data_IF_874873015520
#
_entry.id   IF_874873015520
#
_cell.length_a   1.000
_cell.length_b   1.000
_cell.length_c   1.000
_cell.angle_alpha   90.00
_cell.angle_beta   90.00
_cell.angle_gamma   90.00
#
_symmetry.space_group_name_H-M   'P 1'
#
loop_
_entity.id
_entity.type
_entity.pdbx_description
1 polymer ?
#
# COMPACT_ATOMS: atom_id res chain seq x y z
N UNK A 1 1.86 -11.77 -3.14
CA UNK A 1 2.53 -10.96 -3.87
C UNK A 1 3.01 -9.61 -3.37
N UNK A 2 4.12 -9.08 -3.04
CA UNK A 2 3.80 -7.78 -2.76
C UNK A 2 4.03 -6.85 -4.00
N UNK A 3 3.14 -5.85 -3.62
CA UNK A 3 2.93 -4.94 -4.72
C UNK A 3 3.90 -3.82 -4.70
N UNK A 4 4.78 -3.48 -5.38
CA UNK A 4 5.41 -2.32 -5.58
C UNK A 4 4.79 -1.20 -5.43
N UNK A 5 4.57 -0.59 -4.34
CA UNK A 5 4.11 0.34 -3.85
C UNK A 5 4.64 0.96 -2.96
N UNK A 6 4.32 2.26 -2.39
CA UNK A 6 5.06 3.35 -1.44
C UNK A 6 4.97 1.85 -0.26
N UNK A 7 3.99 1.37 -0.06
CA UNK A 7 4.15 0.04 0.95
C UNK A 7 5.66 -0.62 1.35
N UNK A 8 5.89 -1.17 0.30
CA UNK A 8 7.22 -1.79 0.51
C UNK A 8 8.43 -0.90 0.70
N UNK A 9 8.51 0.56 0.48
CA UNK A 9 9.31 1.55 0.98
C UNK A 9 9.34 1.78 2.66
N UNK A 10 7.98 1.83 2.79
CA UNK A 10 7.22 2.03 4.48
C UNK A 10 7.97 0.64 5.00
N UNK A 11 8.02 -0.52 4.25
CA UNK A 11 8.28 -1.52 5.20
C UNK A 11 9.73 -1.28 5.61
N UNK A 12 10.58 -1.01 4.70
CA UNK A 12 12.50 -0.62 4.91
C UNK A 12 12.39 0.39 5.45
N UNK A 13 11.45 1.59 5.85
CA UNK A 13 11.41 2.50 6.57
C UNK A 13 11.13 2.20 7.79
N UNK A 14 10.14 1.42 8.19
CA UNK A 14 9.55 0.67 9.55
C UNK A 14 10.74 -0.06 9.79
N UNK A 15 11.51 -0.75 9.29
CA UNK A 15 12.13 -1.70 9.77
C UNK A 15 13.85 -1.06 10.49
N UNK A 16 14.06 -0.13 9.56
CA UNK A 16 15.31 0.89 9.94
C UNK A 16 14.75 1.87 11.15
N UNK A 17 13.60 2.21 11.87
CA UNK A 17 12.93 3.09 12.63
C UNK A 17 12.96 4.63 12.41
N UNK A 18 12.37 4.37 11.06
CA UNK A 18 12.11 6.10 10.49
C UNK A 18 10.16 5.61 9.73
N UNK A 19 10.05 7.01 10.16
CA UNK A 19 8.80 7.13 10.04
C UNK A 19 8.55 6.99 8.41
N UNK A 20 7.61 6.72 8.07
CA UNK A 20 7.16 6.17 6.65
C UNK A 20 6.57 7.66 5.88
N UNK A 21 7.14 7.26 4.91
CA UNK A 21 6.56 8.49 3.22
C UNK A 21 5.16 8.39 2.74
N UNK A 22 4.66 9.27 2.73
CA UNK A 22 3.33 9.67 1.93
C UNK A 22 3.74 9.52 0.76
N UNK A 23 2.44 8.87 0.17
CA UNK A 23 2.47 8.52 -1.34
C UNK A 23 1.17 9.51 -2.11
N UNK A 24 2.17 10.15 -3.17
CA UNK A 24 1.85 11.43 -3.75
C UNK A 24 1.48 10.57 -4.92
N UNK A 25 0.26 10.92 -5.73
CA UNK A 25 -0.22 10.79 -7.14
C UNK A 25 0.49 11.08 -8.45
N UNK A 26 1.12 12.13 -8.15
CA UNK A 26 2.05 12.87 -9.16
C UNK A 26 2.97 12.21 -9.26
N UNK A 27 3.68 11.75 -8.42
CA UNK A 27 5.04 10.87 -8.11
C UNK A 27 4.94 9.72 -8.30
N UNK A 28 4.03 8.92 -8.08
CA UNK A 28 3.19 8.11 -8.96
C UNK A 28 2.96 7.86 -10.18
N UNK A 29 2.38 8.65 -10.81
CA UNK A 29 2.33 9.01 -11.93
C UNK A 29 3.52 9.31 -13.10
N UNK A 30 4.83 9.97 -12.53
CA UNK A 30 5.72 10.07 -13.05
C UNK A 30 6.68 8.74 -13.22
N UNK A 31 6.96 8.35 -11.91
CA UNK A 31 7.33 6.66 -11.51
C UNK A 31 7.14 5.60 -12.44
N UNK A 32 5.91 5.52 -12.55
CA UNK A 32 4.79 4.51 -13.66
C UNK A 32 5.31 5.03 -15.00
N UNK A 33 5.45 6.26 -15.67
CA UNK A 33 5.89 6.77 -16.78
C UNK A 33 7.58 6.38 -16.81
N UNK A 34 8.71 6.44 -15.78
CA UNK A 34 9.88 5.96 -15.89
C UNK A 34 9.58 4.31 -16.15
N UNK A 35 8.98 4.09 -15.31
CA UNK A 35 8.68 1.68 -15.25
C UNK A 35 8.94 1.79 -16.76
N UNK A 36 7.76 2.44 -17.28
CA UNK A 36 7.44 1.80 -18.39
C UNK A 36 8.54 2.46 -20.14
N UNK A 37 8.77 3.28 -19.82
CA UNK A 37 9.69 3.64 -20.62
C UNK A 37 11.36 2.77 -20.32
N UNK A 38 11.64 2.43 -19.38
CA UNK A 38 12.39 1.63 -19.18
C UNK A 38 12.50 -0.08 -19.92
N UNK A 39 10.48 0.02 -19.62
CA UNK A 39 10.29 -1.26 -19.91
C UNK A 39 10.50 -1.37 -21.67
N UNK A 40 10.28 -0.42 -22.29
CA UNK A 40 9.76 -0.18 -23.56
C UNK A 40 11.25 -0.12 -24.64
N UNK A 41 12.28 0.33 -23.37
CA UNK A 41 13.71 0.88 -24.00
C UNK A 41 14.64 -0.60 -23.95
N UNK A 42 14.36 -1.44 -22.80
CA UNK A 42 15.15 -2.49 -22.68
C UNK A 42 16.41 -1.54 -21.30
N UNK A 43 16.10 -0.13 -21.23
CA UNK A 43 17.39 0.58 -20.60
C UNK A 43 17.26 0.92 -19.35
N UNK A 44 17.65 0.72 -18.02
CA UNK A 44 18.08 1.48 -17.09
C UNK A 44 18.20 2.88 -16.82
N UNK A 45 17.23 4.00 -17.15
CA UNK A 45 18.01 4.91 -17.63
C UNK A 45 17.42 6.45 -16.60
N UNK A 46 18.55 6.79 -15.82
CA UNK A 46 18.12 7.74 -14.52
C UNK A 46 17.12 9.20 -15.26
N UNK A 47 16.37 9.77 -14.58
CA UNK A 47 15.90 10.56 -15.19
C UNK A 47 16.85 12.47 -15.08
N UNK A 48 16.78 13.08 -16.29
CA UNK A 48 17.94 13.98 -16.58
C UNK A 48 18.38 14.64 -16.30
N UNK A 49 16.51 15.61 -15.98
CA UNK A 49 16.19 16.70 -15.04
C UNK A 49 15.39 16.15 -14.09
N UNK A 50 15.55 15.26 -13.27
CA UNK A 50 15.16 15.05 -11.83
C UNK A 50 14.44 16.46 -11.13
N UNK A 51 15.19 17.42 -10.68
CA UNK A 51 14.34 18.76 -10.34
C UNK A 51 13.28 18.74 -11.01
N UNK A 52 13.53 19.41 -12.40
CA UNK A 52 12.06 20.13 -13.04
C UNK A 52 10.87 18.91 -13.68
N UNK A 53 11.49 17.71 -13.01
CA UNK A 53 10.45 16.41 -13.48
C UNK A 53 9.50 16.70 -12.37
N UNK A 54 10.56 16.00 -10.79
CA UNK A 54 9.90 16.36 -9.68
C UNK A 54 8.87 17.53 -9.37
N UNK A 55 9.55 18.61 -10.02
CA UNK A 55 9.12 20.29 -9.52
C UNK A 55 7.47 20.29 -10.01
N UNK A 56 7.56 19.39 -11.81
CA UNK A 56 6.19 19.53 -12.58
C UNK A 56 4.64 19.53 -11.61
N UNK A 57 4.88 18.22 -10.79
CA UNK A 57 3.85 18.03 -10.14
C UNK A 57 4.05 17.87 -8.33
N UNK A 58 5.18 18.80 -7.99
CA UNK A 58 5.50 18.29 -6.57
C UNK A 58 6.15 20.26 -6.61
N UNK A 59 5.72 21.31 -6.87
CA UNK A 59 6.22 22.42 -6.70
C UNK A 59 7.28 23.00 -5.01
N UNK A 60 6.58 22.54 -4.24
CA UNK A 60 6.85 22.49 -2.79
C UNK A 60 8.13 21.93 -2.74
N UNK A 61 8.77 20.98 -3.05
CA UNK A 61 9.77 20.24 -3.02
C UNK A 61 10.86 20.81 -2.40
N UNK A 62 12.09 20.49 -1.44
CA UNK A 62 13.31 21.19 -1.65
C UNK A 62 14.35 20.28 -1.47
N UNK A 63 13.54 18.89 -1.78
CA UNK A 63 14.98 17.63 -1.91
C UNK A 63 14.23 16.36 -2.84
N UNK A 64 14.98 15.78 -3.68
CA UNK A 64 14.58 14.95 -4.66
C UNK A 64 15.49 13.66 -5.03
N UNK A 65 14.91 12.15 -5.02
CA UNK A 65 16.01 11.43 -4.93
C UNK A 65 15.07 10.50 -6.10
N UNK A 66 15.53 9.79 -6.83
CA UNK A 66 15.30 8.86 -8.09
C UNK A 66 15.72 7.27 -7.50
N UNK A 67 15.48 6.01 -7.55
CA UNK A 67 15.81 4.81 -7.67
C UNK A 67 14.93 4.54 -8.92
N UNK A 68 16.18 3.98 -9.24
CA UNK A 68 15.66 2.81 -11.03
C UNK A 68 15.86 1.31 -10.95
N UNK A 69 14.96 0.36 -11.29
CA UNK A 69 15.90 -1.16 -10.85
C UNK A 69 14.49 -2.11 -12.07
N UNK A 70 15.68 -2.69 -12.17
CA UNK A 70 14.75 -4.36 -13.06
C UNK A 70 15.07 -5.80 -12.35
N UNK A 71 14.07 -6.83 -12.14
CA UNK A 71 14.49 -7.43 -12.04
C UNK A 71 13.28 -9.05 -12.15
N UNK A 72 13.29 -10.15 -11.12
CA UNK A 72 12.45 -11.13 -11.76
C UNK A 72 11.19 -11.04 -10.56
N UNK A 73 10.80 -9.90 -9.59
CA UNK A 73 9.72 -9.61 -8.79
C UNK A 73 10.47 -8.14 -8.17
N UNK A 74 9.19 -7.47 -7.66
CA UNK A 74 8.85 -6.45 -6.83
C UNK A 74 10.05 -6.61 -5.86
N UNK A 75 10.34 -7.54 -4.91
CA UNK A 75 11.22 -7.94 -4.07
C UNK A 75 12.03 -8.00 -4.33
N UNK A 76 12.74 -9.03 -5.13
CA UNK A 76 14.15 -8.80 -6.04
C UNK A 76 15.00 -7.36 -5.84
N UNK A 77 13.84 -6.23 -6.78
CA UNK A 77 14.73 -5.47 -6.68
C UNK A 77 14.58 -4.43 -5.93
N UNK A 78 13.90 -4.44 -5.34
CA UNK A 78 13.85 -3.65 -3.24
C UNK A 78 14.85 -4.34 -2.64
N UNK A 79 15.70 -5.58 -2.62
CA UNK A 79 16.19 -6.24 -1.80
C UNK A 79 17.74 -5.84 -2.62
N UNK A 80 17.49 -5.66 -4.01
CA UNK A 80 18.59 -5.11 -4.85
C UNK A 80 18.92 -3.59 -4.46
N UNK A 81 18.15 -2.47 -4.22
CA UNK A 81 18.05 -1.65 -3.70
C UNK A 81 18.79 -1.16 -2.25
N UNK A 82 18.10 -2.19 -1.48
CA UNK A 82 18.94 -2.19 0.14
C UNK A 82 19.88 -2.50 0.15
N UNK A 83 20.81 -3.63 -0.75
CA UNK A 83 21.96 -3.66 -0.72
C UNK A 83 22.96 -3.02 -1.37
N UNK A 84 22.50 -1.76 -2.13
CA UNK A 84 23.33 -1.09 -2.76
C UNK A 84 23.44 0.32 -2.23
N UNK A 85 24.67 0.62 -1.11
CA UNK A 85 24.30 2.10 -0.15
C UNK A 85 24.02 3.10 -1.02
N UNK A 86 24.14 3.78 -2.30
CA UNK A 86 23.59 4.59 -3.14
C UNK A 86 22.00 4.53 -2.99
N UNK A 87 21.36 3.79 -3.42
CA UNK A 87 19.85 3.25 -3.83
C UNK A 87 19.52 2.96 -2.39
N UNK A 88 19.63 2.48 -1.17
CA UNK A 88 19.56 2.37 0.36
C UNK A 88 19.47 3.69 0.94
N UNK A 89 20.34 5.09 0.32
CA UNK A 89 20.23 5.75 0.69
C UNK A 89 19.25 7.17 0.73
N UNK A 90 18.74 6.44 -0.73
CA UNK A 90 17.55 7.15 -1.45
C UNK A 90 15.92 7.04 -0.28
N UNK A 91 16.12 5.67 0.05
CA UNK A 91 15.20 4.72 0.43
C UNK A 91 14.87 4.81 2.34
N UNK A 92 16.35 5.13 2.57
CA UNK A 92 16.32 5.65 4.12
C UNK A 92 16.73 7.00 4.57
N UNK A 93 16.11 7.68 3.34
CA UNK A 93 16.55 9.72 3.58
C UNK A 93 15.62 10.14 3.93
N UNK A 94 16.29 11.79 4.54
CA UNK A 94 15.33 12.58 4.88
C UNK A 94 14.28 13.00 3.55
N UNK A 95 13.44 12.03 3.24
CA UNK A 95 12.29 12.36 2.51
C UNK A 95 10.74 11.70 3.33
N UNK A 96 10.11 13.04 2.97
CA UNK A 96 8.32 12.50 3.59
C UNK A 96 8.03 12.17 2.48
N UNK A 97 7.60 12.04 1.06
CA UNK A 97 6.54 12.03 0.18
C UNK A 97 7.50 10.89 -0.81
N UNK A 98 6.82 9.92 -1.50
CA UNK A 98 7.02 9.36 -2.51
C UNK A 98 6.48 8.82 -3.65
N UNK A 99 6.48 8.39 -4.77
CA UNK A 99 5.79 7.91 -5.62
C UNK A 99 6.44 6.42 -6.36
N UNK A 100 5.82 5.33 -6.57
CA UNK A 100 6.03 3.98 -7.12
C UNK A 100 5.39 3.71 -8.40
N UNK A 101 6.35 3.62 -9.27
CA UNK A 101 5.87 2.77 -10.33
C UNK A 101 6.43 1.53 -10.87
N UNK A 102 5.89 1.06 -11.70
CA UNK A 102 6.09 -0.53 -12.08
C UNK A 102 5.50 -0.81 -13.59
N UNK A 103 6.17 -1.74 -14.17
CA UNK A 103 6.16 -2.35 -15.53
C UNK A 103 6.52 -3.52 -15.82
N UNK A 104 5.79 -4.42 -15.91
CA UNK A 104 5.80 -5.86 -16.35
C UNK A 104 6.31 -5.67 -17.64
N UNK A 105 8.27 -6.00 -18.49
CA UNK A 105 8.33 -6.29 -19.66
C UNK A 105 7.70 -7.22 -20.27
N UNK A 106 7.58 -7.44 -21.72
CA UNK A 106 7.18 -8.25 -22.83
C UNK A 106 7.85 -9.61 -22.09
N UNK A 107 8.99 -9.96 -21.81
CA UNK A 107 9.97 -10.62 -21.02
C UNK A 107 10.15 -11.12 -19.38
N UNK A 108 8.33 -10.72 -19.11
CA UNK A 108 8.42 -10.75 -17.69
C UNK A 108 8.88 -10.35 -16.59
N UNK A 109 10.01 -9.79 -17.23
CA UNK A 109 10.56 -8.76 -15.95
C UNK A 109 10.03 -7.56 -15.81
N UNK A 110 10.08 -7.35 -13.92
CA UNK A 110 9.52 -6.03 -13.89
C UNK A 110 10.45 -5.12 -13.86
N UNK A 111 10.02 -3.58 -13.98
CA UNK A 111 10.92 -2.56 -13.98
C UNK A 111 10.10 -1.71 -12.77
N UNK A 112 10.82 -1.20 -11.78
CA UNK A 112 10.63 -0.42 -11.02
C UNK A 112 11.58 0.84 -11.03
N UNK A 113 10.46 2.33 -10.58
CA UNK A 113 11.08 3.36 -10.48
C UNK A 113 10.29 3.85 -9.12
N UNK A 114 11.22 4.60 -7.86
CA UNK A 114 10.58 4.85 -6.84
C UNK A 114 11.28 6.34 -7.09
N UNK A 115 9.90 7.85 -7.02
CA UNK A 115 10.78 9.55 -6.67
C UNK A 115 10.24 9.17 -5.51
N UNK A 116 11.31 10.08 -4.61
CA UNK A 116 11.55 10.51 -3.50
C UNK A 116 11.20 12.33 -3.40
N UNK A 117 10.48 12.60 -2.66
CA UNK A 117 10.33 14.22 -2.44
C UNK A 117 10.84 14.50 -1.03
N UNK A 118 11.52 15.83 -0.19
CA UNK A 118 11.16 16.13 0.60
C UNK A 118 10.42 17.74 0.40
N UNK A 119 9.18 17.31 1.20
CA UNK A 119 8.32 18.84 1.26
C UNK A 119 8.61 19.61 2.81
N UNK A 120 9.22 20.64 2.62
CA UNK A 120 8.94 21.98 3.50
C UNK A 120 7.81 22.30 4.06
N UNK A 121 7.74 21.48 5.71
CA UNK A 121 6.36 21.49 6.49
C UNK A 121 5.05 21.29 6.28
N UNK A 122 4.81 21.05 5.26
CA UNK A 122 3.56 20.56 4.88
C UNK A 122 3.16 19.04 4.85
N UNK A 123 3.02 18.30 5.47
CA UNK A 123 2.58 17.14 5.34
C UNK A 123 1.15 17.22 3.54
N UNK A 124 1.58 16.65 2.65
CA UNK A 124 0.95 16.83 1.82
C UNK A 124 -0.71 16.54 1.79
N UNK A 125 -1.45 17.52 1.10
CA UNK A 125 -2.77 17.55 1.25
C UNK A 125 -3.43 16.23 0.96
N UNK A 126 -4.34 15.62 1.55
CA UNK A 126 -5.08 14.06 1.60
C UNK A 126 -5.58 14.49 0.32
N UNK A 127 -5.36 14.09 -0.90
CA UNK A 127 -6.16 13.15 -2.12
C UNK A 127 -6.09 12.04 -2.15
N UNK A 128 -5.88 11.45 -1.14
CA UNK A 128 -5.97 9.59 -1.13
C UNK A 128 -7.87 9.32 -1.24
N UNK A 129 -7.95 9.31 -2.41
CA UNK A 129 -9.15 8.32 -2.76
C UNK A 129 -9.33 7.38 -2.62
N UNK A 130 -8.23 6.59 -1.77
CA UNK A 130 -8.24 5.75 -1.21
C UNK A 130 -7.74 5.41 0.20
N UNK A 131 -8.79 5.52 0.82
CA UNK A 131 -8.71 5.81 2.74
C UNK A 131 -7.72 4.21 2.51
N UNK A 132 -5.99 4.17 3.45
CA UNK A 132 -5.92 2.87 4.11
C UNK A 132 -6.78 2.21 4.79
N UNK A 133 -6.72 0.99 4.44
CA UNK A 133 -7.57 0.22 5.24
C UNK A 133 -7.32 0.47 6.45
N UNK A 134 -7.43 0.92 7.64
CA UNK A 134 -7.68 0.64 8.89
C UNK A 134 -7.82 -0.82 9.17
N UNK A 135 -7.08 -1.43 9.86
CA UNK A 135 -7.07 -2.87 10.14
C UNK A 135 -8.59 -3.35 10.95
N UNK A 136 -9.48 -2.98 10.57
CA UNK A 136 -10.73 -3.25 11.20
C UNK A 136 -11.03 -5.12 10.24
N UNK A 137 -10.49 -5.96 10.49
CA UNK A 137 -10.24 -6.86 9.64
C UNK A 137 -11.69 -7.91 10.18
N UNK A 138 -13.09 -7.70 8.63
CA UNK A 138 -14.32 -8.74 8.93
C UNK A 138 -14.14 -9.79 9.01
N UNK A 139 -13.45 -10.13 10.10
CA UNK A 139 -13.05 -11.66 10.32
C UNK A 139 -14.50 -12.03 10.83
N UNK A 140 -15.22 -13.28 10.17
CA UNK A 140 -16.09 -13.90 10.68
C UNK A 140 -15.28 -14.88 12.04
N UNK A 141 -15.21 -14.46 13.22
CA UNK A 141 -15.14 -14.78 14.28
C UNK A 141 -15.30 -16.52 14.51
N UNK A 142 -14.32 -17.38 13.80
CA UNK A 142 -15.21 -18.53 13.88
C UNK A 142 -14.51 -19.43 14.88
N UNK A 143 -15.47 -19.84 16.18
CA UNK A 143 -14.79 -20.40 16.18
C UNK A 143 -14.47 -22.21 16.70
N UNK A 144 -13.51 -23.06 16.63
CA UNK A 144 -13.22 -24.23 16.44
C UNK A 144 -13.79 -25.07 17.69
N UNK A 145 -14.70 -26.02 18.14
CA UNK A 145 -14.75 -26.63 19.21
C UNK A 145 -15.04 -27.89 18.86
N UNK A 146 -14.28 -28.68 19.49
CA UNK A 146 -14.28 -30.18 19.66
C UNK A 146 -14.71 -30.72 21.08
N UNK A 147 -15.82 -31.79 20.46
CA UNK A 147 -16.57 -32.45 21.13
C UNK A 147 -16.10 -34.22 21.07
N UNK A 148 -15.62 -35.00 22.34
CA UNK A 148 -16.15 -36.38 22.02
C UNK A 148 -17.23 -37.09 22.12
N UNK A 149 -17.55 -37.93 21.11
CA UNK A 149 -18.86 -38.01 21.29
C UNK A 149 -18.52 -39.80 21.17
N UNK A 150 -19.02 -40.33 22.17
CA UNK A 150 -19.04 -41.94 22.54
C UNK A 150 -20.19 -42.69 22.50
N UNK A 151 -20.18 -43.00 21.38
CA UNK A 151 -21.56 -44.45 20.97
C UNK A 151 -20.97 -45.64 21.09
N UNK A 152 -22.11 -46.91 21.25
CA UNK A 152 -21.69 -48.49 21.66
C UNK A 152 -21.85 -48.69 20.39
N UNK A 153 -21.49 -49.80 19.80
CA UNK A 153 -21.27 -50.25 18.44
C UNK A 153 -20.75 -51.93 18.72
N UNK A 154 -21.92 -52.88 18.67
CA UNK A 154 -21.78 -54.28 19.04
C UNK A 154 -21.50 -54.57 20.51
N UNK A 155 -21.68 -53.64 21.27
CA UNK A 155 -21.65 -53.62 22.80
C UNK A 155 -19.95 -53.38 23.22
N UNK A 156 -19.43 -52.78 22.03
CA UNK A 156 -18.46 -52.00 22.64
C UNK A 156 -18.64 -50.55 22.50
N UNK A 157 -18.03 -49.80 23.64
CA UNK A 157 -17.47 -48.76 23.87
C UNK A 157 -16.45 -47.95 22.47
N UNK A 158 -17.31 -47.29 21.63
CA UNK A 158 -15.95 -46.30 20.58
C UNK A 158 -16.64 -44.78 20.63
N UNK A 159 -15.52 -44.28 20.93
CA UNK A 159 -15.07 -42.93 20.85
C UNK A 159 -14.85 -42.47 20.14
N UNK A 160 -15.13 -41.21 19.47
CA UNK A 160 -14.74 -40.29 18.14
C UNK A 160 -15.07 -38.68 18.30
N UNK A 161 -13.83 -38.22 18.51
CA UNK A 161 -13.33 -36.81 18.71
C UNK A 161 -14.22 -36.18 17.29
N UNK A 162 -15.27 -35.22 17.59
CA UNK A 162 -15.97 -34.55 16.09
C UNK A 162 -15.48 -33.13 16.55
N UNK A 163 -15.44 -32.73 15.28
CA UNK A 163 -14.83 -31.08 15.20
C UNK A 163 -15.42 -30.27 14.29
N UNK A 164 -16.28 -29.17 15.47
CA UNK A 164 -17.38 -28.47 14.53
C UNK A 164 -16.75 -27.05 14.27
N UNK A 165 -17.07 -26.53 13.24
CA UNK A 165 -16.40 -24.82 12.85
C UNK A 165 -18.38 -23.92 12.82
N UNK A 166 -18.28 -23.04 14.00
CA UNK A 166 -19.20 -21.83 14.10
C UNK A 166 -18.64 -20.74 14.08
N UNK A 167 -19.26 -20.05 12.91
CA UNK A 167 -19.38 -18.82 12.52
C UNK A 167 -20.30 -17.67 12.38
N UNK A 168 -20.34 -16.81 13.16
CA UNK A 168 -21.22 -16.07 13.41
C UNK A 168 -21.07 -14.58 12.99
N UNK A 169 -22.34 -13.99 11.96
CA UNK A 169 -21.96 -12.35 11.56
C UNK A 169 -21.89 -11.15 12.94
N UNK A 170 -20.61 -10.43 12.70
CA UNK A 170 -21.00 -9.82 13.93
C UNK A 170 -22.35 -8.45 12.76
N UNK A 171 -23.22 -7.98 13.88
CA UNK A 171 -24.10 -7.20 13.33
C UNK A 171 -23.63 -6.01 13.56
N UNK A 172 -24.05 -5.02 12.69
CA UNK A 172 -23.53 -3.57 12.47
C UNK A 172 -24.72 -2.93 13.03
N UNK A 173 -23.92 -1.97 13.63
CA UNK A 173 -24.84 -0.89 14.79
C UNK A 173 -25.01 -0.07 13.69
N UNK A 174 -26.23 0.40 13.04
CA UNK A 174 -26.69 1.51 12.22
C UNK A 174 -26.48 2.84 12.81
N UNK A 175 -25.36 3.80 12.34
CA UNK A 175 -25.61 5.27 13.00
C UNK A 175 -26.43 5.77 11.99
N UNK A 176 -27.81 6.48 12.45
CA UNK A 176 -28.78 7.16 12.08
C UNK A 176 -28.37 8.44 12.02
N UNK A 177 -28.30 8.77 10.53
CA UNK A 177 -28.38 10.22 10.13
C UNK A 177 -29.29 10.95 10.38
N UNK A 178 -29.32 11.78 11.27
CA UNK A 178 -30.58 12.49 11.06
C UNK A 178 -30.48 14.18 10.37
N UNK A 179 -31.36 13.94 9.48
CA UNK A 179 -31.42 15.37 8.18
C UNK A 179 -32.31 15.92 8.87
N UNK A 180 -31.92 17.50 8.97
CA UNK A 180 -32.50 18.22 9.32
C UNK A 180 -33.36 19.28 7.87
N UNK A 181 -34.32 18.79 7.63
CA UNK A 181 -34.82 19.80 6.65
C UNK A 181 -35.64 21.08 7.31
N UNK A 182 -34.64 22.32 6.71
CA UNK A 182 -35.44 23.29 6.71
C UNK A 182 -36.97 23.85 5.53
N UNK A 183 -37.82 23.82 6.59
CA UNK A 183 -39.42 24.51 5.66
C UNK A 183 -39.15 26.08 5.64
N UNK A 184 -38.97 27.09 4.60
CA UNK A 184 -39.42 27.72 3.77
C UNK A 184 -40.43 27.95 4.03
N UNK A 185 -41.36 28.75 4.89
CA UNK A 185 -42.85 29.27 4.67
C UNK A 185 -43.19 30.71 3.97
N UNK A 186 -43.62 30.53 2.91
CA UNK A 186 -43.88 31.72 2.43
C UNK A 186 -45.26 32.32 2.99
N UNK A 187 -45.05 33.83 3.79
CA UNK A 187 -46.51 34.48 3.68
C UNK A 187 -46.44 35.36 2.81
N UNK A 188 -47.59 35.09 2.17
CA UNK A 188 -48.41 36.56 1.62
C UNK A 188 -49.06 37.43 2.47
N UNK A 189 -49.13 38.72 2.09
CA UNK A 189 -50.01 39.68 2.05
C UNK A 189 -49.65 41.02 0.91
#
# INVERSE_FOLDING_TARGET
MADADVSAVNQERTAAGLPPVYEDGGLSALAQQKSAQMAATGNLVHTGDLGGTVGSVLPSFTGAAENIGQGQSVATVTNSFMGSPTHRSAILGDFSTAGVGVTVGGDGRVWVAQLFARTGGGAPGVVSNRAAPAAAGSGRRCSKRTRRVTRRVNGRRVTRVVRTRRCTKARRKAVKRRSVRRSARSRRR
#
